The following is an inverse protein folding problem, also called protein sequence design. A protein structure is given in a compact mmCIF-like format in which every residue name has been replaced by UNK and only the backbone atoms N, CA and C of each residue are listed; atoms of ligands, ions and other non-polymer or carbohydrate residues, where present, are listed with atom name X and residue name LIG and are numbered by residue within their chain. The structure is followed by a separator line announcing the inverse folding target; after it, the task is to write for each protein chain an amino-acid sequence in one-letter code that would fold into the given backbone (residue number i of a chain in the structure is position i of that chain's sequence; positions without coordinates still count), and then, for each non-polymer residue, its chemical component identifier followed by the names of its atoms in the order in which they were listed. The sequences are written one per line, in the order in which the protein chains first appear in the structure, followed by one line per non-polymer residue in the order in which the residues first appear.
data_IF_990644202263
#
_entry.id   IF_990644202263
#
_cell.length_a   1.000
_cell.length_b   1.000
_cell.length_c   1.000
_cell.angle_alpha   90.00
_cell.angle_beta   90.00
_cell.angle_gamma   90.00
#
_symmetry.space_group_name_H-M   'P 1'
#
loop_
_entity.id
_entity.type
_entity.pdbx_description
1 polymer ?
#
# COMPACT_ATOMS: atom_id res chain seq x y z
N UNK A 1 13.98 28.68 25.32
CA UNK A 1 13.05 27.75 24.69
C UNK A 1 12.46 28.16 23.55
N UNK A 2 11.92 27.44 23.12
CA UNK A 2 11.79 27.50 21.14
C UNK A 2 12.78 27.37 20.12
N UNK A 3 14.43 27.01 21.07
CA UNK A 3 15.24 26.79 20.33
C UNK A 3 14.87 24.93 19.29
N UNK A 4 15.68 25.20 18.20
CA UNK A 4 16.20 23.43 17.93
C UNK A 4 17.51 22.88 18.63
N UNK A 5 17.32 21.94 19.19
CA UNK A 5 18.66 21.06 19.98
C UNK A 5 19.10 19.87 19.24
N UNK A 6 20.08 19.39 19.59
CA UNK A 6 20.16 18.00 19.25
C UNK A 6 20.47 17.17 20.52
N UNK A 7 19.46 16.00 20.52
CA UNK A 7 19.40 15.10 21.96
C UNK A 7 20.68 14.25 21.03
N UNK A 8 21.33 13.27 22.60
CA UNK A 8 21.73 11.91 22.42
C UNK A 8 21.76 11.15 23.52
N UNK A 9 21.44 10.14 23.18
CA UNK A 9 21.33 9.19 24.48
C UNK A 9 19.51 8.55 24.25
N UNK A 10 19.03 8.56 23.41
CA UNK A 10 17.81 8.32 23.19
C UNK A 10 17.54 6.74 22.61
N UNK A 11 17.38 6.00 22.78
CA UNK A 11 17.36 4.42 22.23
C UNK A 11 16.05 3.58 21.86
N UNK A 12 15.00 4.59 22.38
CA UNK A 12 13.65 4.04 21.68
C UNK A 12 12.90 5.07 21.27
N UNK A 13 13.70 6.53 20.72
CA UNK A 13 12.85 7.31 20.20
C UNK A 13 12.95 7.09 18.72
N UNK A 14 12.20 7.35 17.56
CA UNK A 14 11.60 7.39 16.16
C UNK A 14 10.92 9.38 15.85
N UNK A 15 12.02 9.32 14.95
CA UNK A 15 11.07 10.68 13.96
C UNK A 15 9.45 10.69 14.53
N UNK A 16 9.27 11.86 14.80
CA UNK A 16 7.66 12.03 14.86
C UNK A 16 7.46 12.14 16.97
N UNK A 17 8.72 11.36 17.57
CA UNK A 17 8.27 11.25 19.21
C UNK A 17 8.11 12.59 19.89
N UNK A 18 7.15 12.38 20.98
CA UNK A 18 7.39 13.43 21.89
C UNK A 18 8.23 13.37 22.67
N UNK A 19 9.21 13.85 23.13
CA UNK A 19 10.24 13.55 24.39
C UNK A 19 10.54 14.57 25.60
N UNK A 20 10.18 14.41 26.88
CA UNK A 20 9.30 14.98 27.91
C UNK A 20 9.88 14.38 29.23
N UNK A 21 10.76 15.50 30.12
CA UNK A 21 11.09 15.63 31.36
C UNK A 21 9.49 14.96 32.28
N UNK A 22 8.79 14.77 32.05
CA UNK A 22 7.37 14.76 32.83
C UNK A 22 6.27 14.09 31.94
N UNK A 23 5.34 13.42 32.64
CA UNK A 23 4.03 12.69 31.67
C UNK A 23 3.33 13.72 31.17
N UNK A 24 3.11 13.98 29.78
CA UNK A 24 2.13 14.86 29.23
C UNK A 24 1.14 14.07 28.01
N UNK A 25 0.46 14.59 27.75
CA UNK A 25 -0.11 14.26 26.26
C UNK A 25 0.94 14.11 25.28
N UNK A 26 1.48 13.31 24.46
CA UNK A 26 2.23 13.47 23.25
C UNK A 26 1.80 15.20 22.31
N UNK A 27 2.47 15.59 21.87
CA UNK A 27 2.23 16.03 20.43
C UNK A 27 1.59 15.58 19.02
N UNK A 28 0.82 15.57 18.16
CA UNK A 28 0.05 15.36 17.16
C UNK A 28 1.57 14.95 16.42
N UNK A 29 1.71 13.67 15.92
CA UNK A 29 2.79 13.67 14.92
C UNK A 29 2.22 13.71 13.71
N UNK A 30 3.28 14.14 13.34
CA UNK A 30 3.44 14.05 11.40
C UNK A 30 3.48 13.20 10.94
N UNK A 31 1.78 12.10 10.50
CA UNK A 31 2.04 11.25 9.86
C UNK A 31 2.05 11.29 8.27
N UNK A 32 3.45 11.04 8.20
CA UNK A 32 3.66 10.80 6.66
C UNK A 32 2.75 9.67 5.91
N UNK A 33 1.93 10.11 5.27
CA UNK A 33 0.86 9.42 4.58
C UNK A 33 1.37 9.19 3.45
N UNK A 34 2.82 9.51 2.79
CA UNK A 34 3.31 8.42 2.06
C UNK A 34 3.72 7.17 1.70
N UNK A 35 3.15 5.96 1.80
CA UNK A 35 3.41 4.95 1.12
C UNK A 35 4.56 4.65 0.28
N UNK A 36 5.39 3.93 0.60
CA UNK A 36 6.37 3.72 -0.30
C UNK A 36 5.99 2.57 -1.88
N UNK A 37 6.58 2.90 -2.86
CA UNK A 37 6.04 2.74 -4.06
C UNK A 37 6.94 1.86 -4.60
N UNK A 38 8.19 1.85 -4.35
CA UNK A 38 9.25 0.99 -5.26
C UNK A 38 10.14 0.02 -3.85
N UNK A 39 10.71 -1.06 -4.02
CA UNK A 39 11.36 -1.70 -3.59
C UNK A 39 12.39 -2.32 -3.88
N UNK A 40 13.16 -2.58 -3.47
CA UNK A 40 14.93 -3.52 -3.82
C UNK A 40 15.30 -4.29 -2.95
N UNK A 41 15.72 -5.54 -3.05
CA UNK A 41 16.89 -5.92 -2.05
C UNK A 41 17.98 -5.61 -2.25
N UNK A 42 18.90 -5.91 -0.93
CA UNK A 42 19.52 -5.34 -0.49
C UNK A 42 20.85 -6.02 -0.02
N UNK A 43 21.69 -6.41 -0.75
CA UNK A 43 22.57 -7.54 -0.21
C UNK A 43 24.17 -6.89 0.06
N UNK A 44 24.71 -7.48 1.09
CA UNK A 44 26.22 -7.29 1.62
C UNK A 44 27.03 -7.87 0.82
N UNK A 45 28.08 -7.10 -0.18
CA UNK A 45 28.74 -7.67 -0.99
C UNK A 45 29.76 -8.87 -0.15
N UNK A 46 29.78 -8.06 1.36
CA UNK A 46 30.69 -9.60 2.03
C UNK A 46 29.80 -10.05 3.47
N UNK A 47 29.82 -11.08 3.42
CA UNK A 47 28.94 -11.62 4.18
C UNK A 47 29.65 -11.27 6.21
N UNK A 48 30.36 -10.69 6.20
CA UNK A 48 31.62 -10.55 7.34
C UNK A 48 30.44 -9.16 7.64
N UNK A 49 30.44 -8.01 6.61
CA UNK A 49 29.42 -6.93 6.88
C UNK A 49 27.88 -7.15 7.11
N UNK A 50 27.06 -8.19 6.57
CA UNK A 50 25.95 -8.53 7.12
C UNK A 50 25.08 -8.09 8.45
N UNK A 51 26.14 -8.06 9.52
CA UNK A 51 25.55 -8.16 11.03
C UNK A 51 25.77 -6.00 11.22
N UNK A 52 26.53 -5.36 10.21
CA UNK A 52 26.30 -4.32 10.63
C UNK A 52 25.44 -3.67 9.41
N UNK A 53 25.12 -4.11 8.10
CA UNK A 53 24.25 -4.11 7.23
C UNK A 53 22.53 -3.92 8.41
N UNK A 54 22.59 -4.93 9.04
CA UNK A 54 20.97 -4.81 9.24
C UNK A 54 20.56 -4.10 10.69
N UNK A 55 22.06 -3.70 11.25
CA UNK A 55 21.73 -2.55 12.19
C UNK A 55 21.87 -0.82 11.56
N UNK A 56 22.72 -1.06 10.24
CA UNK A 56 22.06 0.49 9.89
C UNK A 56 20.94 0.44 8.76
N UNK A 57 19.94 -0.19 8.41
CA UNK A 57 19.10 -0.37 7.99
C UNK A 57 18.19 -0.41 9.19
N UNK A 58 18.22 -0.75 10.66
CA UNK A 58 17.22 -0.56 11.20
C UNK A 58 17.28 1.13 11.28
N UNK A 59 18.49 1.67 11.69
CA UNK A 59 18.79 2.58 12.11
C UNK A 59 18.33 3.80 11.28
N UNK A 60 18.00 3.74 9.55
CA UNK A 60 17.77 4.43 8.49
C UNK A 60 16.01 4.38 8.64
N UNK A 61 15.15 3.46 8.99
CA UNK A 61 14.20 3.15 8.91
C UNK A 61 13.49 4.05 10.38
N UNK A 62 14.13 4.16 11.68
CA UNK A 62 13.80 4.79 12.42
C UNK A 62 14.28 6.26 12.16
N UNK A 63 15.79 6.75 11.77
CA UNK A 63 15.51 8.43 10.61
C UNK A 63 14.85 8.89 9.78
N UNK A 64 14.16 7.78 8.86
CA UNK A 64 13.29 8.15 7.42
C UNK A 64 11.75 7.39 7.99
N UNK A 65 10.98 7.85 8.24
CA UNK A 65 9.69 7.02 8.57
C UNK A 65 9.11 6.65 6.67
N UNK A 66 9.45 7.32 6.21
CA UNK A 66 9.25 7.25 4.56
C UNK A 66 9.75 5.70 3.92
N UNK A 67 10.99 5.08 4.76
CA UNK A 67 11.75 4.03 4.06
C UNK A 67 11.08 2.39 4.97
N UNK A 68 10.83 1.68 4.67
CA UNK A 68 10.45 0.47 4.88
C UNK A 68 11.23 -0.32 5.20
N UNK A 69 11.75 -1.56 6.01
CA UNK A 69 12.75 -2.22 6.07
C UNK A 69 12.13 -4.01 6.00
N UNK A 70 12.05 -4.79 5.58
CA UNK A 70 11.74 -5.94 6.05
C UNK A 70 12.91 -7.10 5.53
N UNK A 71 12.38 -7.94 6.59
CA UNK A 71 14.06 -8.94 6.15
C UNK A 71 12.75 -10.46 5.42
N UNK A 72 13.29 -10.86 4.37
CA UNK A 72 12.44 -12.26 3.59
C UNK A 72 12.86 -13.10 4.42
N UNK A 73 12.35 -13.85 5.76
CA UNK A 73 12.84 -14.50 6.47
C UNK A 73 12.92 -16.12 5.42
N UNK A 74 12.29 -16.54 4.23
CA UNK A 74 12.50 -17.67 3.04
C UNK A 74 13.41 -17.33 2.46
N UNK A 75 14.09 -16.41 1.84
CA UNK A 75 15.16 -15.93 0.73
C UNK A 75 16.47 -15.93 1.83
N UNK A 76 16.23 -15.08 2.99
CA UNK A 76 17.39 -13.57 3.74
C UNK A 76 17.95 -12.53 3.20
N UNK A 77 17.07 -12.46 1.58
CA UNK A 77 16.80 -11.00 2.00
C UNK A 77 16.80 -9.95 2.42
N UNK A 78 17.19 -8.55 2.44
CA UNK A 78 16.77 -7.69 3.18
C UNK A 78 15.92 -7.10 2.16
N UNK A 79 14.83 -6.45 1.86
CA UNK A 79 14.09 -5.93 1.12
C UNK A 79 13.53 -4.16 2.07
N UNK A 80 14.04 -3.60 0.89
CA UNK A 80 14.08 -1.66 1.52
C UNK A 80 12.68 -1.32 0.39
N UNK A 81 12.40 -0.69 0.84
CA UNK A 81 10.81 -0.11 0.26
C UNK A 81 11.25 1.61 0.41
N UNK A 82 11.11 2.37 -0.66
CA UNK A 82 10.96 3.60 -0.48
C UNK A 82 10.00 4.58 -1.30
N UNK A 83 10.39 5.71 -1.38
CA UNK A 83 9.18 6.98 -2.47
C UNK A 83 10.03 6.60 -3.87
N UNK A 84 10.89 6.35 -4.27
CA UNK A 84 10.88 6.02 -5.62
C UNK A 84 12.79 5.50 -6.01
N UNK A 85 13.14 5.31 -7.53
CA UNK A 85 14.36 5.08 -7.89
C UNK A 85 15.32 6.14 -6.82
N UNK A 86 14.87 7.09 -6.93
CA UNK A 86 16.00 8.39 -6.68
C UNK A 86 16.30 7.78 -5.17
N UNK A 87 15.30 7.58 -4.51
CA UNK A 87 15.17 7.67 -2.88
C UNK A 87 15.93 6.71 -2.51
N UNK A 88 15.93 5.11 -3.58
CA UNK A 88 16.53 4.35 -2.68
C UNK A 88 18.12 4.34 -3.06
N UNK A 89 18.33 4.87 -4.30
CA UNK A 89 19.81 5.13 -4.56
C UNK A 89 20.90 5.78 -3.78
N UNK A 90 20.33 7.02 -3.15
CA UNK A 90 20.31 8.39 -2.23
C UNK A 90 20.71 7.32 -0.62
N UNK A 91 20.12 6.53 -0.69
CA UNK A 91 19.73 5.33 0.49
C UNK A 91 20.97 4.57 0.80
N UNK A 92 20.95 3.81 -0.67
CA UNK A 92 22.49 2.97 -1.20
C UNK A 92 23.95 3.84 -0.97
N UNK A 93 23.96 4.98 -1.30
CA UNK A 93 24.87 5.12 -1.63
C UNK A 93 25.56 5.96 -0.13
N UNK A 94 24.34 6.24 0.87
CA UNK A 94 24.71 6.58 2.07
C UNK A 94 25.27 5.37 2.82
N UNK A 95 24.32 4.44 2.89
CA UNK A 95 24.98 3.27 3.28
C UNK A 95 26.46 3.12 2.76
N UNK A 96 26.57 2.78 1.13
CA UNK A 96 27.94 2.77 0.90
C UNK A 96 29.07 3.62 1.24
N UNK A 97 28.86 4.90 1.62
CA UNK A 97 29.73 6.07 1.59
C UNK A 97 30.15 6.37 2.95
N UNK A 98 29.01 6.60 3.78
CA UNK A 98 28.80 6.94 5.44
C UNK A 98 28.89 5.96 6.32
N UNK A 99 28.87 4.65 6.00
CA UNK A 99 29.11 3.38 6.50
C UNK A 99 30.15 2.89 6.73
N UNK A 100 30.10 2.83 4.75
CA UNK A 100 31.69 1.61 4.60
C UNK A 100 31.01 0.36 4.17
N UNK A 101 29.98 0.28 3.97
CA UNK A 101 29.86 -1.15 3.60
C UNK A 101 29.39 -1.11 2.42
N UNK A 102 29.33 -1.97 1.87
CA UNK A 102 29.94 -2.21 0.03
C UNK A 102 28.48 -3.32 0.53
N UNK A 103 27.62 -2.53 -0.81
CA UNK A 103 26.19 -3.61 -1.18
C UNK A 103 25.83 -3.93 -2.59
N UNK A 104 24.61 -4.58 -2.74
CA UNK A 104 24.64 -5.18 -3.93
C UNK A 104 22.91 -4.65 -4.06
N UNK A 105 22.31 -4.26 -4.83
CA UNK A 105 20.83 -3.64 -5.21
C UNK A 105 20.42 -4.47 -6.42
N UNK A 106 19.12 -5.49 -6.38
CA UNK A 106 18.14 -6.33 -7.23
C UNK A 106 17.77 -4.93 -8.23
N UNK A 107 17.11 -5.34 -9.19
CA UNK A 107 16.08 -4.13 -10.11
C UNK A 107 15.24 -3.90 -8.99
N UNK A 108 14.89 -2.53 -9.30
CA UNK A 108 13.96 -1.88 -8.22
C UNK A 108 12.42 -2.56 -9.05
N UNK A 109 11.87 -2.99 -7.76
CA UNK A 109 10.53 -4.02 -7.89
C UNK A 109 9.26 -2.66 -7.77
N UNK A 110 8.55 -2.46 -8.49
CA UNK A 110 7.23 -2.06 -8.47
C UNK A 110 6.26 -2.47 -7.07
N UNK A 111 5.45 -1.70 -6.37
CA UNK A 111 4.57 -2.12 -5.42
C UNK A 111 3.41 -1.98 -6.07
N UNK A 112 2.93 -2.57 -6.56
CA UNK A 112 0.98 -2.85 -6.64
C UNK A 112 -0.07 -3.17 -5.74
N UNK A 113 -1.14 -2.70 -5.84
CA UNK A 113 -2.00 -2.64 -5.04
C UNK A 113 -3.45 -3.54 -5.75
N UNK A 114 -4.44 -4.49 -5.68
CA UNK A 114 -5.38 -5.21 -5.61
C UNK A 114 -6.94 -4.50 -5.38
N UNK A 115 -7.74 -4.04 -6.18
CA UNK A 115 -9.04 -3.48 -5.84
C UNK A 115 -10.02 -4.05 -6.50
N UNK A 116 -11.24 -3.92 -6.64
CA UNK A 116 -12.62 -3.76 -6.79
C UNK A 116 -13.12 -2.90 -7.57
N UNK A 117 -13.28 -3.01 -8.85
CA UNK A 117 -14.27 -1.81 -9.70
C UNK A 117 -15.38 -1.46 -9.81
N UNK A 118 -16.25 -2.47 -9.25
CA UNK A 118 -17.86 -3.07 -9.18
C UNK A 118 -17.93 -3.35 -7.97
N UNK A 119 -19.82 -2.95 -7.29
CA UNK A 119 -20.40 -3.59 -6.75
C UNK A 119 -20.80 -5.01 -6.54
N UNK A 120 -20.41 -5.74 -5.58
CA UNK A 120 -21.08 -6.93 -6.48
C UNK A 120 -22.13 -7.15 -5.89
N UNK A 121 -23.37 -7.73 -6.94
CA UNK A 121 -25.32 -7.27 -6.83
C UNK A 121 -25.35 -8.82 -5.66
N UNK A 122 -24.69 -9.84 -6.26
CA UNK A 122 -24.79 -11.30 -5.35
C UNK A 122 -23.95 -11.61 -4.17
N UNK A 123 -24.49 -12.45 -3.67
CA UNK A 123 -23.73 -13.06 -2.29
C UNK A 123 -22.72 -13.88 -2.99
N UNK A 124 -21.46 -13.93 -1.91
CA UNK A 124 -20.77 -15.19 -2.17
C UNK A 124 -20.69 -15.73 -1.30
N UNK A 125 -20.50 -17.32 -1.22
CA UNK A 125 -20.41 -18.15 -0.68
C UNK A 125 -19.05 -19.13 0.22
N UNK A 126 -18.80 -18.40 1.55
CA UNK A 126 -17.78 -18.86 1.85
C UNK A 126 -17.59 -20.65 2.78
N UNK A 127 -17.17 -21.72 2.13
CA UNK A 127 -17.72 -22.71 2.93
C UNK A 127 -15.83 -23.54 3.66
N UNK A 128 -16.22 -23.74 4.91
CA UNK A 128 -15.48 -24.39 5.39
C UNK A 128 -14.96 -25.71 5.22
N UNK A 129 -13.86 -26.25 5.22
CA UNK A 129 -13.00 -27.00 4.60
C UNK A 129 -13.96 -28.51 4.84
N UNK A 130 -14.19 -28.25 6.78
CA UNK A 130 -15.36 -29.67 7.30
C UNK A 130 -16.66 -29.40 6.67
N UNK A 131 -17.12 -28.41 5.66
CA UNK A 131 -18.37 -27.88 5.03
C UNK A 131 -19.45 -27.72 6.57
N UNK A 132 -19.08 -27.33 7.49
CA UNK A 132 -19.87 -27.07 8.57
C UNK A 132 -20.27 -25.67 8.86
N UNK A 133 -19.51 -24.86 8.23
CA UNK A 133 -19.76 -23.40 8.36
C UNK A 133 -20.10 -22.85 7.12
N UNK A 134 -20.82 -21.74 7.04
CA UNK A 134 -20.89 -20.86 5.57
C UNK A 134 -21.15 -19.13 6.01
N UNK A 135 -20.07 -18.91 5.39
CA UNK A 135 -20.05 -17.33 5.14
C UNK A 135 -21.20 -16.63 3.87
N UNK A 136 -21.66 -16.20 4.50
CA UNK A 136 -22.38 -15.12 3.03
C UNK A 136 -22.08 -13.63 2.82
N UNK A 137 -21.29 -13.38 2.06
CA UNK A 137 -20.06 -12.17 1.44
C UNK A 137 -20.81 -11.65 0.52
N UNK A 138 -20.79 -9.72 0.39
CA UNK A 138 -20.51 -8.97 -0.41
C UNK A 138 -19.93 -8.03 -0.73
N UNK A 139 -19.27 -7.95 -2.03
CA UNK A 139 -17.91 -6.83 -1.92
C UNK A 139 -18.41 -5.72 -2.52
N UNK A 140 -17.84 -4.60 -2.45
CA UNK A 140 -17.72 -3.20 -3.15
C UNK A 140 -16.35 -2.89 -2.91
N UNK A 141 -16.32 -1.61 -4.10
CA UNK A 141 -15.26 -0.87 -4.01
C UNK A 141 -15.67 0.59 -2.62
N UNK A 142 -14.64 0.81 -2.00
CA UNK A 142 -14.56 2.11 -0.91
C UNK A 142 -14.39 3.26 -1.65
N UNK A 143 -15.10 4.49 -1.82
CA UNK A 143 -15.04 5.89 -2.15
C UNK A 143 -13.99 6.61 -2.23
N UNK A 144 -13.46 7.08 -3.01
CA UNK A 144 -12.02 7.20 -2.42
C UNK A 144 -12.34 8.64 -1.81
N UNK A 145 -12.98 9.25 -1.29
CA UNK A 145 -12.86 10.20 0.10
C UNK A 145 -12.95 9.13 1.43
N UNK A 146 -13.37 7.69 1.02
CA UNK A 146 -13.42 7.23 2.63
C UNK A 146 -12.17 6.89 2.53
N UNK A 147 -11.19 6.41 1.65
CA UNK A 147 -10.12 6.22 1.36
C UNK A 147 -8.69 6.78 1.64
N UNK A 148 -9.00 8.35 1.72
CA UNK A 148 -8.27 9.65 1.92
C UNK A 148 -8.72 9.53 3.35
N UNK A 149 -9.64 9.55 3.88
CA UNK A 149 -10.09 9.70 5.51
C UNK A 149 -9.34 8.34 6.08
N UNK A 150 -8.92 7.41 5.56
CA UNK A 150 -8.35 6.03 6.59
C UNK A 150 -6.60 6.74 5.68
N UNK A 151 -6.18 7.17 5.27
CA UNK A 151 -5.38 6.92 4.71
C UNK A 151 -4.43 7.99 5.73
N UNK A 152 -5.09 9.35 5.97
CA UNK A 152 -5.09 10.10 6.61
C UNK A 152 -4.83 10.01 8.03
N UNK A 153 -5.57 9.28 8.65
CA UNK A 153 -5.81 8.21 10.12
C UNK A 153 -6.41 8.95 10.80
N UNK A 154 -7.40 9.57 10.20
CA UNK A 154 -8.67 10.00 10.49
C UNK A 154 -10.02 9.09 11.13
N UNK A 155 -9.81 7.86 10.22
CA UNK A 155 -10.82 6.48 10.74
C UNK A 155 -9.76 5.39 11.35
N UNK A 156 -9.93 5.02 12.75
CA UNK A 156 -9.04 4.01 12.47
C UNK A 156 -9.51 2.88 13.65
N UNK A 157 -9.13 2.03 13.50
CA UNK A 157 -9.78 1.03 14.98
C UNK A 157 -9.34 0.99 16.27
N UNK A 158 -8.19 2.18 16.13
CA UNK A 158 -8.03 2.72 17.87
C UNK A 158 -8.45 3.67 18.36
N UNK A 159 -9.44 4.39 17.71
CA UNK A 159 -10.05 5.83 17.70
C UNK A 159 -11.31 5.27 18.31
N UNK A 160 -12.48 6.00 19.64
CA UNK A 160 -13.39 5.80 19.86
C UNK A 160 -14.39 5.34 18.91
N UNK A 161 -15.07 4.59 18.83
CA UNK A 161 -16.32 4.07 17.99
C UNK A 161 -16.53 5.36 17.46
N UNK A 162 -17.60 6.08 18.31
CA UNK A 162 -18.40 7.78 18.02
C UNK A 162 -17.58 8.51 16.64
N UNK A 163 -16.68 8.77 16.91
CA UNK A 163 -15.49 9.15 16.22
C UNK A 163 -14.98 9.18 15.30
N UNK A 164 -15.08 7.47 15.14
CA UNK A 164 -14.61 6.78 13.67
C UNK A 164 -16.12 6.79 12.66
N UNK A 165 -17.14 6.59 13.43
CA UNK A 165 -18.45 6.81 12.36
C UNK A 165 -18.71 8.52 12.21
N UNK A 166 -18.31 9.13 13.16
CA UNK A 166 -18.35 10.44 12.24
C UNK A 166 -17.76 11.11 11.70
N UNK A 167 -16.07 10.76 11.25
CA UNK A 167 -15.10 10.91 10.21
C UNK A 167 -15.99 10.00 8.45
N UNK A 168 -16.11 8.63 9.18
CA UNK A 168 -16.76 7.90 8.23
C UNK A 168 -18.29 8.51 7.40
N UNK A 169 -18.81 9.01 7.40
CA UNK A 169 -19.87 9.44 7.11
C UNK A 169 -19.44 11.50 6.73
N UNK A 170 -18.47 11.67 7.09
CA UNK A 170 -18.38 13.16 6.79
C UNK A 170 -17.46 12.60 5.24
N UNK A 171 -16.72 11.59 5.78
CA UNK A 171 -16.26 11.44 4.13
C UNK A 171 -17.37 10.32 3.03
N UNK A 172 -18.87 10.35 3.29
CA UNK A 172 -19.50 9.93 2.58
C UNK A 172 -20.48 9.00 2.72
N UNK A 173 -19.89 7.48 3.44
CA UNK A 173 -19.95 6.54 4.09
C UNK A 173 -21.51 6.54 4.96
N UNK A 174 -22.37 5.96 4.10
CA UNK A 174 -23.76 5.44 4.75
C UNK A 174 -23.78 5.60 6.31
N UNK A 175 -24.85 5.65 7.21
CA UNK A 175 -25.00 5.66 8.29
C UNK A 175 -24.86 4.36 8.67
N UNK A 176 -25.79 3.50 8.24
CA UNK A 176 -25.68 2.47 8.68
C UNK A 176 -24.10 1.39 8.31
N UNK A 177 -23.86 1.60 7.12
CA UNK A 177 -22.27 0.96 7.08
C UNK A 177 -21.53 1.14 7.92
N UNK A 178 -21.60 2.97 7.86
CA UNK A 178 -20.27 3.21 9.26
C UNK A 178 -20.25 2.76 11.02
N UNK A 179 -22.17 2.38 11.05
CA UNK A 179 -22.38 1.76 12.12
C UNK A 179 -21.74 0.40 12.79
N UNK A 180 -21.75 -0.29 11.64
CA UNK A 180 -21.56 -1.76 11.41
C UNK A 180 -20.27 -1.45 11.21
N UNK A 181 -19.42 -1.25 11.36
CA UNK A 181 -17.87 -1.36 10.47
C UNK A 181 -17.59 -2.54 11.71
N UNK A 182 -16.70 -3.26 11.42
CA UNK A 182 -16.61 -4.45 12.59
C UNK A 182 -14.53 -4.64 12.47
N UNK A 183 -14.22 -4.17 11.86
CA UNK A 183 -12.54 -4.63 11.66
C UNK A 183 -11.96 -3.70 10.71
N UNK A 184 -11.35 -3.02 10.63
CA UNK A 184 -10.26 -2.33 9.34
C UNK A 184 -9.04 -2.78 8.61
N UNK A 185 -8.26 -2.85 7.63
CA UNK A 185 -6.91 -3.50 7.29
C UNK A 185 -6.46 -2.72 6.14
N UNK A 186 -5.66 -1.48 6.66
CA UNK A 186 -5.33 -0.55 5.98
C UNK A 186 -6.90 -0.05 5.46
N UNK A 187 -7.13 0.45 4.21
CA UNK A 187 -8.23 0.82 3.48
C UNK A 187 -9.34 0.40 3.07
N UNK A 188 -8.79 -1.18 3.70
CA UNK A 188 -10.09 -2.39 3.37
C UNK A 188 -11.07 -2.56 4.90
N UNK A 189 -12.44 -2.65 4.36
CA UNK A 189 -13.39 -2.38 5.67
C UNK A 189 -14.23 -3.74 5.41
N UNK A 190 -14.41 -4.39 6.41
CA UNK A 190 -14.98 -5.46 7.28
C UNK A 190 -16.58 -5.22 8.02
N UNK A 191 -17.74 -5.12 7.26
CA UNK A 191 -18.96 -4.47 7.98
C UNK A 191 -19.48 -5.95 8.48
N UNK A 192 -20.36 -5.97 9.18
CA UNK A 192 -20.75 -6.98 10.24
C UNK A 192 -22.46 -6.49 9.87
N UNK A 193 -23.24 -7.00 8.68
CA UNK A 193 -24.34 -6.56 8.27
C UNK A 193 -25.62 -8.03 8.43
N UNK A 194 -24.81 -8.96 9.71
CA UNK A 194 -25.76 -9.99 10.26
C UNK A 194 -26.46 -9.78 11.12
N UNK A 195 -27.69 -9.89 11.59
CA UNK A 195 -28.87 -10.31 12.93
C UNK A 195 -29.01 -11.71 13.48
N UNK A 196 -28.41 -10.98 14.52
CA UNK A 196 -29.15 -12.16 15.46
C UNK A 196 -28.25 -13.93 15.62
N UNK A 197 -26.93 -13.57 15.00
CA UNK A 197 -26.34 -15.00 14.63
C UNK A 197 -25.87 -15.72 15.59
N UNK A 198 -26.12 -16.77 16.45
CA UNK A 198 -25.83 -17.63 17.52
C UNK A 198 -23.98 -18.26 17.48
N UNK A 199 -23.52 -17.72 18.40
CA UNK A 199 -21.83 -18.26 18.23
C UNK A 199 -21.07 -16.93 17.32
N UNK A 200 -21.30 -16.79 16.76
CA UNK A 200 -20.87 -15.45 15.64
C UNK A 200 -20.13 -14.43 15.93
N UNK A 201 -20.28 -14.20 17.43
CA UNK A 201 -19.21 -13.04 18.61
C UNK A 201 -17.76 -13.97 18.63
N UNK A 202 -18.15 -15.12 19.49
CA UNK A 202 -16.93 -16.41 19.44
C UNK A 202 -16.28 -16.28 18.39
N UNK A 203 -16.32 -16.28 17.34
CA UNK A 203 -16.06 -16.48 16.08
C UNK A 203 -15.58 -15.36 15.05
N UNK A 204 -15.83 -14.17 15.57
CA UNK A 204 -15.21 -13.13 15.13
C UNK A 204 -14.06 -12.84 14.43
N UNK A 205 -13.20 -12.89 15.49
CA UNK A 205 -11.77 -12.72 15.23
C UNK A 205 -11.12 -13.91 14.34
N UNK A 206 -11.45 -15.09 14.66
CA UNK A 206 -11.07 -15.72 12.91
C UNK A 206 -12.04 -14.89 11.49
N UNK A 207 -12.88 -14.28 11.68
CA UNK A 207 -13.54 -13.98 10.24
C UNK A 207 -12.71 -12.78 9.99
N UNK A 208 -12.23 -12.01 10.88
CA UNK A 208 -11.59 -10.48 11.03
C UNK A 208 -9.84 -11.28 10.20
N UNK A 209 -9.12 -12.04 10.82
CA UNK A 209 -8.37 -12.85 10.53
C UNK A 209 -8.19 -13.33 8.71
N UNK A 210 -9.57 -14.19 8.71
CA UNK A 210 -9.32 -14.68 7.09
C UNK A 210 -9.84 -13.07 6.17
N UNK A 211 -10.30 -12.33 6.77
CA UNK A 211 -10.22 -10.56 6.05
C UNK A 211 -8.87 -10.34 5.74
N UNK A 212 -7.95 -9.89 6.76
CA UNK A 212 -6.74 -9.76 6.85
C UNK A 212 -6.26 -10.34 5.76
N UNK A 213 -5.88 -12.08 6.20
CA UNK A 213 -5.42 -12.43 5.03
C UNK A 213 -5.60 -12.65 3.80
N UNK A 214 -6.96 -12.22 3.31
CA UNK A 214 -7.51 -11.81 2.68
C UNK A 214 -7.06 -10.67 1.23
N UNK A 215 -6.75 -9.79 2.49
CA UNK A 215 -6.66 -7.87 2.04
C UNK A 215 -5.15 -8.07 1.83
N UNK A 216 -4.80 -9.01 2.30
CA UNK A 216 -2.97 -8.48 2.78
C UNK A 216 -2.19 -9.37 1.61
N UNK A 217 -2.91 -10.26 0.71
CA UNK A 217 -2.74 -10.87 -0.24
C UNK A 217 -4.03 -11.37 -1.24
N UNK A 218 -4.15 -10.41 -2.08
CA UNK A 218 -5.21 -10.48 -3.35
C UNK A 218 -5.10 -11.54 -4.24
N UNK A 219 -6.40 -11.57 -4.85
CA UNK A 219 -6.67 -13.07 -5.88
C UNK A 219 -6.15 -12.92 -6.90
N UNK A 220 -5.29 -11.94 -7.50
CA UNK A 220 -5.01 -11.59 -9.22
C UNK A 220 -3.68 -11.95 -9.01
N UNK A 221 -2.98 -11.21 -8.06
CA UNK A 221 -1.56 -11.70 -8.38
C UNK A 221 -0.43 -11.53 -6.49
N UNK A 222 -1.47 -11.58 -5.70
CA UNK A 222 -1.58 -11.62 -4.01
C UNK A 222 -0.48 -10.15 -4.12
N UNK A 223 -0.82 -9.01 -4.52
CA UNK A 223 -0.49 -8.13 -3.80
C UNK A 223 -1.76 -7.45 -2.77
N UNK A 224 -0.95 -6.77 -2.31
CA UNK A 224 -1.75 -5.76 -0.92
C UNK A 224 -3.39 -5.68 -1.85
N UNK A 225 -4.77 -5.28 -0.52
CA UNK A 225 -5.89 -5.07 -0.83
C UNK A 225 -5.81 -3.35 -0.50
N UNK A 226 -6.61 -2.79 -1.81
CA UNK A 226 -6.98 -1.32 -1.46
C UNK A 226 -8.06 -0.80 -1.70
N UNK A 227 -8.87 -0.33 -0.81
CA UNK A 227 -10.03 -0.26 -0.82
C UNK A 227 -11.47 -0.44 -1.09
N UNK A 228 -11.42 -1.95 -0.47
CA UNK A 228 -12.28 -2.82 -0.48
C UNK A 228 -13.02 -3.12 0.36
N UNK A 229 -14.55 -3.02 0.90
CA UNK A 229 -15.49 -3.22 1.76
C UNK A 229 -15.93 -4.83 1.69
N UNK A 230 -16.25 -5.34 2.49
CA UNK A 230 -16.85 -6.69 2.29
C UNK A 230 -17.82 -6.42 3.11
N UNK A 231 -18.83 -6.68 3.30
CA UNK A 231 -20.15 -7.24 4.05
C UNK A 231 -20.36 -8.47 4.50
N UNK A 232 -20.62 -8.67 5.98
CA UNK A 232 -20.86 -10.05 6.50
C UNK A 232 -21.94 -10.00 6.62
N UNK A 233 -23.00 -10.78 5.55
CA UNK A 233 -24.60 -10.90 5.44
C UNK A 233 -25.46 -11.58 6.33
N UNK A 234 -24.89 -12.82 6.25
CA UNK A 234 -25.48 -13.88 6.97
C UNK A 234 -24.34 -15.25 7.00
N UNK A 235 -24.37 -15.86 8.26
CA UNK A 235 -23.57 -17.13 8.67
C UNK A 235 -24.40 -17.95 8.96
N UNK A 236 -23.66 -19.50 8.74
CA UNK A 236 -24.02 -20.34 9.36
C UNK A 236 -22.78 -21.17 9.80
N UNK A 237 -23.34 -21.27 11.24
CA UNK A 237 -22.08 -21.85 12.02
C UNK A 237 -22.63 -23.33 12.73
N UNK A 238 -21.75 -24.22 12.67
CA UNK A 238 -21.46 -25.67 13.21
C UNK A 238 -21.88 -25.44 15.33
N UNK A 239 -22.55 -25.88 15.78
CA UNK A 239 -23.45 -25.77 17.54
C UNK A 239 -21.77 -25.99 18.00
N UNK A 240 -21.22 -27.23 17.89
CA UNK A 240 -19.84 -27.38 18.45
C UNK A 240 -19.02 -27.14 18.43
N UNK A 241 -17.96 -26.10 19.23
CA UNK A 241 -16.98 -24.93 18.86
C UNK A 241 -15.73 -26.17 18.41
N UNK A 242 -15.61 -26.78 18.41
CA UNK A 242 -14.51 -28.27 17.32
C UNK A 242 -14.51 -27.77 16.23
N UNK A 243 -15.79 -27.68 15.77
CA UNK A 243 -15.65 -27.88 14.43
C UNK A 243 -15.59 -26.05 13.36
N UNK A 244 -15.34 -24.97 14.28
CA UNK A 244 -15.55 -23.82 14.26
C UNK A 244 -13.69 -22.98 14.54
N UNK A 245 -13.06 -23.84 14.20
CA UNK A 245 -11.53 -23.53 14.93
C UNK A 245 -11.15 -22.72 13.27
N UNK A 246 -9.93 -22.32 13.62
CA UNK A 246 -9.16 -21.17 12.84
C UNK A 246 -8.97 -22.00 11.68
N UNK A 247 -8.61 -23.64 11.35
CA UNK A 247 -8.59 -24.12 10.21
C UNK A 247 -9.72 -24.44 9.41
N UNK A 248 -10.81 -24.11 10.04
CA UNK A 248 -11.82 -24.39 9.19
C UNK A 248 -12.57 -22.59 8.67
N UNK A 249 -12.53 -21.42 9.36
CA UNK A 249 -13.00 -20.43 9.39
C UNK A 249 -11.98 -19.44 8.62
N UNK A 250 -10.74 -18.91 8.52
CA UNK A 250 -10.18 -18.42 8.24
C UNK A 250 -9.83 -18.81 6.34
N UNK A 251 -9.52 -20.02 6.30
CA UNK A 251 -9.97 -20.15 4.71
C UNK A 251 -10.96 -20.10 4.15
N UNK A 252 -12.35 -20.42 4.48
CA UNK A 252 -13.58 -19.76 4.38
C UNK A 252 -13.67 -18.59 3.90
N UNK A 253 -13.44 -17.90 5.11
CA UNK A 253 -13.52 -16.40 4.79
C UNK A 253 -12.74 -15.53 3.83
N UNK A 254 -10.86 -16.54 3.59
CA UNK A 254 -10.24 -15.76 2.97
C UNK A 254 -10.65 -16.20 1.23
N UNK A 255 -11.39 -17.49 1.46
CA UNK A 255 -12.09 -17.82 -0.03
C UNK A 255 -12.73 -16.97 -0.81
N UNK A 256 -13.77 -16.87 0.34
CA UNK A 256 -15.13 -15.84 0.01
C UNK A 256 -15.04 -14.62 -0.49
N UNK A 257 -13.67 -14.06 0.36
CA UNK A 257 -13.58 -12.72 -0.34
C UNK A 257 -12.55 -12.36 -1.57
N UNK A 258 -12.06 -13.55 -1.92
CA UNK A 258 -11.02 -13.57 -3.04
C UNK A 258 -11.86 -13.99 -4.05
N UNK A 259 -13.00 -14.91 -4.07
CA UNK A 259 -14.00 -15.31 -4.84
C UNK A 259 -14.67 -13.51 -5.34
N UNK A 260 -15.22 -13.39 -4.28
CA UNK A 260 -15.46 -11.76 -4.01
C UNK A 260 -15.38 -10.65 -4.81
N UNK A 261 -14.39 -10.53 -4.62
CA UNK A 261 -13.44 -9.62 -5.58
C UNK A 261 -12.76 -9.88 -7.01
N UNK A 262 -13.02 -11.21 -7.03
CA UNK A 262 -13.28 -11.36 -8.52
C UNK A 262 -14.29 -11.17 -9.57
N UNK A 263 -15.63 -11.35 -8.56
CA UNK A 263 -16.63 -11.20 -9.22
C UNK A 263 -16.95 -9.99 -9.47
N UNK A 264 -16.17 -8.99 -8.07
CA UNK A 264 -16.24 -7.59 -8.19
C UNK A 264 -15.54 -6.72 -9.36
N UNK A 265 -15.24 -7.71 -10.15
CA UNK A 265 -14.26 -6.83 -11.53
C UNK A 265 -12.68 -6.74 -10.21
N UNK A 266 -12.23 -7.32 -10.16
CA UNK A 266 -10.76 -7.47 -9.05
C UNK A 266 -9.79 -6.29 -10.28
N UNK A 267 -9.08 -5.69 -9.98
CA UNK A 267 -8.21 -4.90 -10.89
C UNK A 267 -6.87 -4.87 -10.37
N UNK A 268 -5.66 -4.73 -10.74
CA UNK A 268 -4.51 -4.24 -10.56
C UNK A 268 -4.70 -2.81 -10.01
N UNK A 269 -4.02 -1.91 -9.43
CA UNK A 269 -3.41 -0.64 -9.49
C UNK A 269 -2.34 -0.10 -9.64
N UNK A 270 -1.70 0.96 -10.24
CA UNK A 270 -0.43 1.13 -10.50
C UNK A 270 0.11 2.27 -9.30
N UNK A 271 1.17 3.00 -8.58
CA UNK A 271 1.26 3.54 -8.00
C UNK A 271 2.09 4.78 -9.26
N UNK A 272 1.31 5.92 -8.67
CA UNK A 272 1.45 7.28 -9.49
C UNK A 272 2.21 8.32 -8.95
N UNK A 273 3.09 9.06 -9.33
CA UNK A 273 3.67 10.20 -8.53
C UNK A 273 3.48 11.41 -9.76
N UNK A 274 3.21 12.18 -8.69
CA UNK A 274 3.27 13.74 -9.38
C UNK A 274 4.55 14.51 -9.74
N UNK A 275 4.52 14.67 -10.58
CA UNK A 275 6.00 14.88 -11.46
C UNK A 275 6.08 16.66 -11.78
N UNK A 276 6.88 17.12 -10.81
CA UNK A 276 7.39 18.56 -10.93
C UNK A 276 8.88 19.26 -11.91
N UNK A 277 8.16 19.27 -12.93
CA UNK A 277 9.44 19.13 -13.56
C UNK A 277 9.77 21.24 -13.96
N UNK A 278 10.93 21.77 -13.52
CA UNK A 278 11.70 23.31 -13.44
C UNK A 278 12.41 23.04 -14.64
N UNK A 279 12.42 23.91 -15.93
CA UNK A 279 13.63 24.13 -16.86
C UNK A 279 13.43 25.80 -17.44
N UNK A 280 14.30 25.86 -18.03
CA UNK A 280 14.00 26.81 -19.29
C UNK A 280 13.29 26.82 -20.23
N UNK A 281 12.64 28.19 -20.84
CA UNK A 281 11.90 28.02 -21.82
C UNK A 281 12.06 27.40 -22.75
N UNK A 282 12.92 27.27 -23.24
CA UNK A 282 13.39 26.33 -24.31
C UNK A 282 13.61 24.84 -24.51
N UNK A 283 13.44 25.01 -23.32
CA UNK A 283 13.83 22.67 -23.16
C UNK A 283 12.34 22.61 -22.77
N UNK A 284 11.19 23.52 -22.55
CA UNK A 284 9.86 22.96 -22.15
C UNK A 284 9.46 21.95 -23.15
N UNK A 285 9.31 21.85 -24.74
CA UNK A 285 9.11 21.07 -25.61
C UNK A 285 9.81 19.72 -25.23
N UNK A 286 11.21 19.54 -25.40
CA UNK A 286 11.98 18.39 -24.67
C UNK A 286 11.36 17.67 -23.13
N UNK A 287 11.56 18.25 -21.83
CA UNK A 287 11.15 17.78 -21.38
C UNK A 287 9.66 16.91 -20.70
N UNK A 288 8.76 18.51 -21.56
CA UNK A 288 7.36 17.94 -21.71
C UNK A 288 7.15 15.93 -22.70
N UNK A 289 8.04 16.14 -23.61
CA UNK A 289 8.04 15.01 -23.99
C UNK A 289 8.58 13.91 -23.50
N UNK A 290 9.79 13.95 -23.21
CA UNK A 290 10.11 12.71 -21.50
C UNK A 290 9.50 12.57 -20.51
N UNK A 291 8.33 13.29 -20.44
CA UNK A 291 7.37 13.00 -19.05
C UNK A 291 5.65 11.89 -20.50
N UNK A 292 5.78 12.73 -21.46
CA UNK A 292 4.46 12.34 -22.10
C UNK A 292 5.33 10.88 -22.49
N UNK A 293 6.03 10.42 -23.21
CA UNK A 293 6.49 9.48 -23.39
C UNK A 293 6.92 8.16 -22.62
N UNK A 294 6.43 8.66 -21.19
CA UNK A 294 6.42 7.33 -20.05
C UNK A 294 5.08 7.59 -19.57
N UNK A 295 3.94 7.38 -20.27
CA UNK A 295 2.63 7.25 -20.15
C UNK A 295 2.29 8.58 -19.24
N UNK A 296 3.26 9.88 -19.21
CA UNK A 296 2.89 10.52 -17.98
C UNK A 296 1.67 11.93 -18.79
N UNK A 297 0.72 12.34 -18.06
CA UNK A 297 -0.01 13.47 -17.84
C UNK A 297 0.72 14.57 -17.81
N UNK A 298 0.36 15.51 -18.36
CA UNK A 298 0.28 16.69 -17.59
C UNK A 298 -1.14 17.65 -17.27
N UNK A 299 -0.87 17.89 -16.56
CA UNK A 299 -1.93 18.79 -15.89
C UNK A 299 -1.74 20.25 -16.03
N UNK A 300 -0.92 20.92 -15.82
CA UNK A 300 -0.42 22.34 -15.73
C UNK A 300 0.66 22.68 -16.35
N UNK A 301 1.33 23.79 -16.84
CA UNK A 301 2.27 24.58 -17.04
C UNK A 301 2.24 26.17 -16.90
N UNK A 302 3.26 26.29 -15.70
CA UNK A 302 3.08 27.66 -15.11
C UNK A 302 4.66 28.29 -15.65
N UNK A 303 4.46 29.56 -15.89
CA UNK A 303 5.81 30.24 -16.98
C UNK A 303 6.36 31.34 -15.63
N UNK A 304 7.36 31.58 -15.37
CA UNK A 304 8.08 32.47 -14.46
C UNK A 304 9.23 32.85 -15.69
N UNK A 305 8.99 33.91 -15.73
CA UNK A 305 9.76 34.66 -16.68
C UNK A 305 10.24 34.00 -17.85
N UNK A 306 11.69 33.09 -17.89
CA UNK A 306 12.39 32.13 -18.88
C UNK A 306 12.40 31.24 -18.16
N UNK A 307 11.87 30.89 -17.18
CA UNK A 307 11.70 29.35 -16.54
C UNK A 307 10.08 28.98 -16.36
N UNK A 308 10.02 27.49 -16.90
CA UNK A 308 8.44 26.92 -17.33
C UNK A 308 8.65 26.15 -15.68
N UNK A 309 7.47 25.86 -15.19
CA UNK A 309 7.57 25.04 -14.14
C UNK A 309 6.24 23.88 -14.93
N UNK A 310 6.48 22.31 -15.27
CA UNK A 310 5.58 21.42 -15.88
C UNK A 310 5.32 20.91 -14.70
N UNK A 311 4.31 20.47 -14.22
CA UNK A 311 3.38 19.77 -13.63
C UNK A 311 2.69 18.80 -14.57
N UNK A 312 2.49 17.20 -13.85
CA UNK A 312 1.86 16.24 -14.74
C UNK A 312 2.14 15.16 -13.45
N UNK A 313 1.58 14.21 -14.10
CA UNK A 313 1.62 13.06 -13.88
C UNK A 313 2.18 11.41 -14.07
N UNK A 314 2.45 10.64 -13.32
CA UNK A 314 3.47 9.25 -14.33
C UNK A 314 3.41 8.03 -13.34
N UNK A 315 3.33 6.62 -14.15
CA UNK A 315 3.35 5.76 -13.60
C UNK A 315 4.73 5.52 -12.51
N UNK A 316 4.86 5.10 -11.76
CA UNK A 316 6.57 4.57 -10.71
C UNK A 316 7.11 3.87 -11.40
N UNK A 317 6.37 2.74 -12.51
CA UNK A 317 7.07 1.70 -13.26
C UNK A 317 7.55 2.39 -14.45
N UNK A 318 7.07 3.59 -15.18
CA UNK A 318 7.62 4.92 -15.98
C UNK A 318 8.94 5.29 -15.91
N UNK A 319 8.99 5.99 -14.66
CA UNK A 319 9.91 6.43 -14.09
C UNK A 319 11.42 6.48 -13.63
N UNK A 320 11.36 5.18 -14.14
CA UNK A 320 13.35 4.62 -13.82
C UNK A 320 14.21 5.19 -15.17
N UNK A 321 14.76 5.21 -14.66
CA UNK A 321 15.75 6.18 -15.70
C UNK A 321 15.61 7.69 -15.82
N UNK A 322 14.78 7.90 -15.78
CA UNK A 322 13.78 9.22 -15.90
C UNK A 322 14.99 10.63 -15.86
N UNK A 323 15.43 10.30 -14.40
CA UNK A 323 16.29 11.44 -14.16
C UNK A 323 17.68 11.50 -14.84
N UNK A 324 18.14 10.22 -15.76
CA UNK A 324 19.40 10.00 -16.95
C UNK A 324 18.63 11.03 -18.16
N UNK A 325 17.27 11.09 -18.25
CA UNK A 325 16.64 11.27 -19.56
C UNK A 325 16.56 12.59 -19.71
N UNK A 326 15.92 13.04 -18.72
CA UNK A 326 15.46 14.08 -18.46
C UNK A 326 16.48 15.44 -18.49
N UNK A 327 17.75 14.99 -17.43
CA UNK A 327 19.04 15.33 -18.06
C UNK A 327 19.51 15.53 -19.44
N UNK A 328 19.05 14.61 -20.53
CA UNK A 328 20.21 14.53 -21.41
C UNK A 328 19.26 15.56 -22.41
N UNK A 329 17.58 14.83 -22.21
CA UNK A 329 17.16 15.89 -23.19
C UNK A 329 16.72 17.50 -23.09
N UNK A 330 17.37 17.70 -21.97
CA UNK A 330 17.26 19.46 -21.41
C UNK A 330 18.86 19.74 -21.27
N UNK A 331 19.93 18.97 -21.52
CA UNK A 331 20.95 19.33 -21.76
C UNK A 331 21.71 20.11 -20.03
N UNK A 332 21.11 19.37 -18.85
CA UNK A 332 21.26 19.18 -17.63
C UNK A 332 20.81 20.53 -16.96
N UNK A 333 19.78 21.03 -17.60
CA UNK A 333 18.93 22.47 -16.99
C UNK A 333 17.62 22.33 -16.74
N UNK A 334 17.09 21.03 -16.76
CA UNK A 334 15.94 20.45 -15.77
C UNK A 334 16.63 20.47 -14.42
N UNK A 335 15.50 20.47 -13.62
CA UNK A 335 15.46 20.12 -12.34
C UNK A 335 14.26 19.46 -12.30
N UNK A 336 14.06 18.22 -11.68
CA UNK A 336 12.44 17.42 -10.84
C UNK A 336 12.53 17.37 -9.75
N UNK A 337 10.92 16.94 -9.28
CA UNK A 337 11.43 16.19 -8.09
C UNK A 337 10.02 15.39 -8.52
N UNK A 338 9.41 14.56 -7.41
CA UNK A 338 8.21 13.96 -7.63
C UNK A 338 7.71 13.37 -6.19
N UNK A 339 6.01 13.37 -6.06
CA UNK A 339 5.62 13.25 -4.57
C UNK A 339 4.41 12.24 -5.09
N UNK A 340 4.46 11.35 -4.28
CA UNK A 340 3.23 9.94 -4.51
C UNK A 340 2.39 10.67 -4.48
N UNK A 341 1.13 10.25 -5.35
CA UNK A 341 -0.09 10.72 -5.81
C UNK A 341 -1.35 9.31 -5.78
N UNK A 342 -0.64 8.37 -4.64
CA UNK A 342 -1.54 7.19 -4.76
C UNK A 342 -1.63 6.31 -5.33
N UNK A 343 -2.49 5.30 -5.80
CA UNK A 343 -2.68 4.51 -6.71
C UNK A 343 -3.89 4.54 -7.61
N UNK A 344 -3.38 4.05 -8.78
CA UNK A 344 -4.46 4.73 -10.05
C UNK A 344 -4.58 2.81 -11.02
N UNK A 345 -6.00 2.59 -11.60
CA UNK A 345 -6.38 1.04 -11.50
C UNK A 345 -4.92 1.19 -13.55
N UNK A 346 -4.63 0.43 -13.22
CA UNK A 346 -3.42 0.03 -14.11
C UNK A 346 -4.35 -0.68 -15.75
N UNK A 347 -3.66 0.13 -16.52
CA UNK A 347 -4.49 0.21 -18.07
C UNK A 347 -4.92 -1.02 -18.33
N UNK A 348 -6.16 -1.58 -18.74
CA UNK A 348 -6.71 -3.01 -19.00
C UNK A 348 -5.70 -3.79 -19.92
N UNK A 349 -5.53 -3.09 -21.12
CA UNK A 349 -4.21 -3.87 -22.47
C UNK A 349 -2.86 -4.33 -21.65
N UNK A 350 -2.45 -3.90 -19.82
CA UNK A 350 -1.16 -3.96 -18.99
C UNK A 350 -1.85 -4.99 -17.83
N UNK A 351 -2.77 -4.74 -17.82
CA UNK A 351 -3.53 -5.92 -16.48
C UNK A 351 -2.86 -7.70 -16.45
N UNK A 352 -3.07 -7.85 -17.21
CA UNK A 352 -2.91 -9.74 -17.75
C UNK A 352 -1.51 -9.48 -17.71
N UNK A 353 -0.37 -8.93 -18.51
CA UNK A 353 0.58 -9.01 -18.96
C UNK A 353 1.45 -8.53 -17.23
N UNK A 354 1.37 -7.73 -16.51
CA UNK A 354 1.80 -7.33 -15.39
C UNK A 354 1.36 -8.35 -14.21
N UNK A 355 0.11 -8.82 -14.26
CA UNK A 355 -0.07 -10.26 -13.04
C UNK A 355 0.73 -11.10 -13.58
N UNK A 356 0.87 -11.34 -14.70
CA UNK A 356 1.79 -12.52 -14.83
C UNK A 356 3.05 -12.68 -14.47
N UNK A 357 3.67 -11.55 -14.78
CA UNK A 357 5.17 -11.01 -14.23
C UNK A 357 5.26 -11.05 -12.77
N UNK A 358 3.91 -10.40 -12.06
CA UNK A 358 4.35 -10.67 -10.58
C UNK A 358 4.06 -12.03 -10.22
N UNK A 359 2.88 -12.59 -10.69
CA UNK A 359 2.61 -14.14 -10.16
C UNK A 359 4.48 -15.05 -10.73
N UNK A 360 4.84 -14.56 -11.68
CA UNK A 360 6.08 -15.73 -11.73
C UNK A 360 7.12 -15.48 -10.52
N UNK A 361 7.35 -14.16 -10.51
CA UNK A 361 8.22 -13.52 -9.93
C UNK A 361 8.31 -13.96 -8.12
N UNK A 362 6.90 -14.15 -7.74
CA UNK A 362 6.41 -14.70 -6.46
C UNK A 362 6.47 -16.13 -6.49
N UNK A 363 6.40 -16.99 -7.63
CA UNK A 363 6.40 -18.38 -8.10
C UNK A 363 5.05 -19.25 -7.79
N UNK A 364 3.95 -17.76 -8.01
CA UNK A 364 2.43 -18.32 -7.99
C UNK A 364 1.90 -19.09 -9.33
N UNK A 365 1.47 -20.30 -8.90
CA UNK A 365 0.09 -20.84 -10.38
C UNK A 365 -0.19 -19.51 -11.12
N UNK A 366 0.00 -19.90 -12.18
CA UNK A 366 -0.12 -19.20 -13.47
C UNK A 366 -1.42 -18.97 -13.91
N UNK A 367 -2.29 -19.98 -13.79
CA UNK A 367 -3.69 -19.89 -13.64
C UNK A 367 -4.05 -19.17 -12.88
N UNK A 368 -5.12 -17.98 -13.29
CA UNK A 368 -5.85 -17.07 -12.75
C UNK A 368 -6.97 -17.59 -12.25
N UNK A 369 -7.41 -17.78 -11.22
CA UNK A 369 -9.20 -17.76 -10.56
C UNK A 369 -10.06 -17.48 -11.69
N UNK A 370 -11.41 -18.46 -10.91
CA UNK A 370 -12.27 -18.73 -12.24
C UNK A 370 -12.81 -17.23 -12.12
N UNK A 371 -13.60 -16.63 -13.11
CA UNK A 371 -14.23 -15.67 -13.45
C UNK A 371 -13.01 -14.30 -13.71
N UNK A 372 -12.10 -14.39 -13.98
CA UNK A 372 -11.01 -13.10 -14.16
C UNK A 372 -11.19 -12.90 -15.58
N UNK A 373 -12.03 -13.86 -16.48
CA UNK A 373 -11.65 -13.42 -18.19
C UNK A 373 -11.85 -11.95 -18.54
N UNK A 374 -12.14 -11.13 -18.06
CA UNK A 374 -12.79 -9.67 -18.60
C UNK A 374 -11.70 -8.94 -18.41
N UNK A 375 -10.54 -9.35 -17.49
CA UNK A 375 -9.47 -8.39 -17.73
C UNK A 375 -8.22 -8.57 -18.99
#
# INVERSE_FOLDING_TARGET
AGNIVAVTGLKDSIAGSTVSSTEMTPFESIDHISEPVVTVALEAKKMDDLPKLIEVLQQISKEDPTVQVEIDEETGEHLISGMGELHLEVITQRIERNKGIPVTTSEPIVVYRESVTEALDDTVEGVSPNRHNKFYMQIEPVSEEVIEKLKLGEATMDQPEQQRREALKEAGMDKETAQNVQHMNGTNILVDDTKGIQHLRETMELVEEGFDEATNEGPLAGEPGEGVLVRLLDVKLHEDAIHRGPAQVIPAVREAVHRGMVHAEARLLEPIQDVYIECPQKHMGPASSELQGRRGRIDDMIHEGEIVEIHGQAPVAELFGFSSDIRSATEGKATWNAENAGFQTLPDNLQMEIIKEIRERKGMKMELPEGVDYI
#
